data_IF_278630231083
#
_entry.id   IF_278630231083
#
_cell.length_a   1.000
_cell.length_b   1.000
_cell.length_c   1.000
_cell.angle_alpha   90.00
_cell.angle_beta   90.00
_cell.angle_gamma   90.00
#
_symmetry.space_group_name_H-M   'P 1'
#
loop_
_entity.id
_entity.type
_entity.pdbx_description
1 polymer ?
#
# COMPACT_ATOMS: atom_id res chain seq x y z
N UNK A 1 -0.17 8.21 3.39
CA UNK A 1 -0.89 7.20 1.87
C UNK A 1 -2.19 8.22 1.31
N UNK A 2 -2.83 8.50 1.79
CA UNK A 2 -3.77 9.54 2.15
C UNK A 2 -4.24 10.47 0.81
N UNK A 3 -3.40 10.98 0.28
CA UNK A 3 -3.22 11.93 -1.13
C UNK A 3 -3.17 11.10 -2.31
N UNK A 4 -2.67 10.35 -1.98
CA UNK A 4 -3.10 9.40 -3.46
C UNK A 4 -3.87 8.39 -3.38
N UNK A 5 -4.48 7.87 -2.29
CA UNK A 5 -5.70 7.57 -2.41
C UNK A 5 -7.12 8.24 -2.74
N UNK A 6 -6.92 9.61 -2.42
CA UNK A 6 -7.56 10.84 -2.61
C UNK A 6 -7.56 10.36 -4.31
N UNK A 7 -6.46 11.01 -4.76
CA UNK A 7 -5.99 11.39 -6.19
C UNK A 7 -6.71 10.25 -6.97
N UNK A 8 -6.65 8.73 -6.24
CA UNK A 8 -7.05 7.46 -7.60
C UNK A 8 -8.41 7.71 -7.34
N UNK A 9 -9.33 7.78 -6.02
CA UNK A 9 -10.77 8.25 -6.30
C UNK A 9 -11.05 9.22 -7.01
N UNK A 10 -10.58 10.37 -6.64
CA UNK A 10 -10.73 11.74 -7.62
C UNK A 10 -10.90 10.98 -9.01
N UNK A 11 -9.71 10.42 -9.92
CA UNK A 11 -9.76 10.14 -11.37
C UNK A 11 -10.62 8.64 -11.10
N UNK A 12 -11.16 7.69 -10.58
CA UNK A 12 -11.69 6.80 -10.62
C UNK A 12 -13.29 7.33 -10.85
N UNK A 13 -13.59 8.98 -10.29
CA UNK A 13 -15.00 9.19 -10.23
C UNK A 13 -15.23 9.88 -11.69
N UNK A 14 -13.88 10.28 -12.03
CA UNK A 14 -13.74 11.23 -13.15
C UNK A 14 -14.06 9.91 -14.54
N UNK A 15 -13.54 9.09 -14.21
CA UNK A 15 -13.48 7.79 -15.30
C UNK A 15 -14.79 7.26 -15.40
N UNK A 16 -15.99 7.69 -14.26
CA UNK A 16 -16.95 7.14 -14.43
C UNK A 16 -17.82 8.04 -15.59
N UNK A 17 -17.93 9.32 -15.51
CA UNK A 17 -18.53 10.45 -16.01
C UNK A 17 -17.82 10.44 -17.68
N UNK A 18 -16.73 10.25 -17.86
CA UNK A 18 -15.82 10.16 -19.30
C UNK A 18 -14.69 9.36 -19.38
N UNK A 19 -13.80 9.15 -20.36
CA UNK A 19 -13.09 8.58 -20.48
C UNK A 19 -11.82 9.54 -19.96
N UNK A 20 -10.91 8.74 -19.21
CA UNK A 20 -9.42 9.55 -18.84
C UNK A 20 -8.27 10.18 -19.51
N UNK A 21 -7.52 11.51 -19.60
CA UNK A 21 -7.20 11.88 -20.76
C UNK A 21 -5.41 10.99 -20.12
N UNK A 22 -4.60 10.61 -21.39
CA UNK A 22 -3.73 10.04 -21.27
C UNK A 22 -2.88 10.51 -20.25
N UNK A 23 -2.87 11.75 -19.93
CA UNK A 23 -2.32 12.76 -18.44
C UNK A 23 -3.27 11.57 -16.92
N UNK A 24 -4.26 11.75 -17.35
CA UNK A 24 -5.28 11.10 -16.16
C UNK A 24 -5.06 9.65 -15.87
N UNK A 25 -4.61 9.26 -16.73
CA UNK A 25 -4.28 7.53 -17.23
C UNK A 25 -3.03 7.22 -16.36
N UNK A 26 -2.03 8.40 -16.86
CA UNK A 26 -0.65 8.51 -16.11
C UNK A 26 -0.58 8.58 -15.07
N UNK A 27 -1.31 9.27 -14.25
CA UNK A 27 -1.39 9.47 -12.69
C UNK A 27 -2.13 8.22 -12.10
N UNK A 28 -3.11 7.92 -12.74
CA UNK A 28 -3.99 6.62 -11.92
C UNK A 28 -2.70 5.10 -12.04
N UNK A 29 -2.03 5.20 -13.01
CA UNK A 29 -0.69 4.74 -12.70
C UNK A 29 -0.24 4.86 -11.62
N UNK A 30 0.28 6.02 -11.94
CA UNK A 30 1.38 6.22 -10.33
C UNK A 30 0.65 5.54 -9.40
N UNK A 31 -0.76 6.23 -8.75
CA UNK A 31 -1.67 6.19 -8.05
C UNK A 31 -1.44 4.71 -7.46
N UNK A 32 -1.81 3.67 -8.49
CA UNK A 32 -1.96 2.56 -8.46
C UNK A 32 -0.52 1.73 -7.96
N UNK A 33 -0.13 1.87 -8.23
CA UNK A 33 1.65 1.61 -8.27
C UNK A 33 2.54 1.99 -6.78
N UNK A 34 2.03 3.28 -6.31
CA UNK A 34 2.22 3.65 -4.84
C UNK A 34 1.43 2.31 -3.92
N UNK A 35 0.33 2.39 -4.42
CA UNK A 35 -0.75 1.80 -3.42
C UNK A 35 -0.66 -0.20 -3.63
N UNK A 36 -0.45 -0.18 -4.59
CA UNK A 36 0.23 -1.72 -4.59
C UNK A 36 1.64 -2.19 -4.36
N UNK A 37 2.27 -1.26 -3.94
CA UNK A 37 3.99 -1.00 -3.61
C UNK A 37 3.95 -0.97 -2.18
N UNK A 38 2.79 -0.47 -1.25
CA UNK A 38 2.85 -0.27 0.21
C UNK A 38 2.05 -1.37 0.44
N UNK A 39 0.74 -1.76 0.18
CA UNK A 39 -0.01 -3.12 -0.34
C UNK A 39 1.09 -4.72 -0.26
N UNK A 40 1.49 -4.30 -1.06
CA UNK A 40 2.46 -5.35 -1.10
C UNK A 40 3.55 -5.87 0.59
N UNK A 41 4.27 -4.69 0.75
CA UNK A 41 4.90 -4.45 1.65
C UNK A 41 4.35 -4.80 3.03
N UNK A 42 3.19 -4.08 3.47
CA UNK A 42 2.08 -4.47 4.53
C UNK A 42 2.01 -6.02 4.19
N UNK A 43 1.69 -6.68 3.25
CA UNK A 43 1.32 -8.29 3.29
C UNK A 43 2.62 -9.01 3.69
N UNK A 44 3.61 -8.30 3.02
CA UNK A 44 5.56 -9.39 3.02
C UNK A 44 5.83 -9.12 4.81
N UNK A 45 5.72 -7.80 5.54
CA UNK A 45 5.66 -7.51 6.70
C UNK A 45 4.75 -8.52 8.11
N UNK A 46 3.40 -8.62 7.65
CA UNK A 46 2.51 -9.52 8.18
C UNK A 46 2.73 -11.08 8.47
N UNK A 47 3.51 -11.77 6.73
CA UNK A 47 3.70 -12.77 6.81
C UNK A 47 4.91 -13.05 7.36
N UNK A 48 6.09 -12.73 7.94
CA UNK A 48 6.87 -12.95 8.36
C UNK A 48 7.25 -12.53 9.60
N UNK A 49 6.24 -11.73 10.06
CA UNK A 49 5.21 -11.97 11.83
C UNK A 49 5.15 -12.43 12.06
N UNK A 50 3.97 -13.17 11.23
CA UNK A 50 3.32 -14.70 11.92
C UNK A 50 4.81 -16.00 11.78
N UNK A 51 5.84 -15.81 10.59
CA UNK A 51 6.32 -16.84 10.56
C UNK A 51 7.28 -16.65 11.90
N UNK A 52 7.68 -15.38 12.27
CA UNK A 52 8.72 -15.34 13.73
C UNK A 52 7.78 -15.54 14.72
N UNK A 53 6.29 -15.31 15.12
CA UNK A 53 5.69 -15.84 16.26
C UNK A 53 5.59 -17.35 15.97
N UNK A 54 5.26 -18.07 14.66
CA UNK A 54 5.34 -19.64 14.77
C UNK A 54 6.99 -20.13 15.18
N UNK A 55 7.81 -19.55 15.18
CA UNK A 55 9.23 -20.14 15.25
C UNK A 55 9.60 -19.73 16.60
N UNK A 56 8.92 -18.48 17.49
CA UNK A 56 9.24 -18.25 18.25
C UNK A 56 10.09 -16.99 18.74
N UNK A 57 10.35 -16.60 17.75
CA UNK A 57 11.70 -15.51 17.43
C UNK A 57 11.06 -14.22 17.73
N UNK A 58 10.93 -13.74 19.14
CA UNK A 58 10.10 -12.52 19.39
C UNK A 58 10.86 -11.51 19.23
N UNK A 59 12.23 -11.19 19.50
CA UNK A 59 12.75 -10.40 18.57
C UNK A 59 12.77 -9.76 17.87
N UNK A 60 12.54 -10.77 16.26
CA UNK A 60 12.52 -10.72 14.70
C UNK A 60 10.56 -10.32 14.92
N UNK A 61 10.12 -10.83 15.53
CA UNK A 61 8.66 -10.34 15.65
C UNK A 61 8.58 -9.25 16.10
N UNK A 62 8.78 -8.42 16.65
CA UNK A 62 9.22 -7.30 17.64
C UNK A 62 9.09 -6.13 16.40
N UNK A 63 10.63 -6.15 15.64
CA UNK A 63 11.14 -5.52 14.47
C UNK A 63 10.69 -5.40 13.25
N UNK A 64 9.60 -6.48 12.93
CA UNK A 64 8.82 -6.49 11.78
C UNK A 64 7.45 -5.68 12.03
N UNK A 65 7.20 -5.91 13.63
CA UNK A 65 5.41 -4.72 14.02
C UNK A 65 5.88 -3.45 14.17
N UNK A 66 7.34 -2.97 15.10
CA UNK A 66 8.04 -1.70 14.27
C UNK A 66 7.71 -1.40 12.99
N UNK A 67 8.52 -1.90 12.04
CA UNK A 67 8.48 -1.71 10.73
C UNK A 67 6.93 -1.64 10.17
N UNK A 68 6.19 -2.79 10.16
CA UNK A 68 4.87 -2.43 10.02
C UNK A 68 4.52 -0.86 10.17
N UNK A 69 4.12 -0.72 12.03
CA UNK A 69 3.83 0.35 11.85
C UNK A 69 4.38 1.39 11.40
N UNK A 70 5.48 1.93 10.56
CA UNK A 70 6.07 3.21 10.16
C UNK A 70 5.41 3.04 8.79
N UNK A 71 4.83 2.09 7.67
CA UNK A 71 4.61 2.34 6.82
C UNK A 71 2.55 2.53 6.92
N UNK A 72 2.02 2.22 8.14
CA UNK A 72 0.68 2.01 8.45
C UNK A 72 0.63 3.85 8.61
N UNK A 73 1.59 4.62 9.26
CA UNK A 73 1.46 6.11 9.53
C UNK A 73 1.60 6.27 8.20
#
# INVERSE_FOLDING_TARGET
MWIVHQRMAELWFINKTRELTDSEMTEMSHCLSANAKRAWEIAKLKNLSLIASVTKDIEWQHELCARLEKIQR
#
